data_IF_706659684072
#
_entry.id   IF_706659684072
#
_cell.length_a   1.000
_cell.length_b   1.000
_cell.length_c   1.000
_cell.angle_alpha   90.00
_cell.angle_beta   90.00
_cell.angle_gamma   90.00
#
_symmetry.space_group_name_H-M   'P 1'
#
loop_
_entity.id
_entity.type
_entity.pdbx_description
1 polymer ?
#
# COMPACT_ATOMS: atom_id res chain seq x y z
N UNK A 1 -24.22 -0.72 1.76
CA UNK A 1 -23.48 -2.06 1.70
C UNK A 1 -23.95 -3.28 2.19
N UNK A 2 -23.88 -4.03 1.32
CA UNK A 2 -24.19 -5.65 1.64
C UNK A 2 -22.91 -6.10 2.54
N UNK A 3 -23.58 -7.16 3.38
CA UNK A 3 -22.06 -7.38 4.27
C UNK A 3 -21.46 -8.45 3.49
N UNK A 4 -19.54 -8.62 3.69
CA UNK A 4 -19.09 -9.14 2.79
C UNK A 4 -19.03 -10.25 3.66
N UNK A 5 -18.56 -11.48 3.55
CA UNK A 5 -18.40 -12.93 4.38
C UNK A 5 -17.38 -13.00 3.69
N UNK A 6 -16.11 -12.73 4.76
CA UNK A 6 -14.36 -13.08 4.06
C UNK A 6 -14.13 -14.62 5.04
N UNK A 7 -15.28 -15.43 5.46
CA UNK A 7 -14.45 -16.75 5.88
C UNK A 7 -14.48 -18.03 4.56
N UNK A 8 -14.87 -17.31 3.45
CA UNK A 8 -14.89 -18.22 2.02
C UNK A 8 -13.37 -17.50 1.22
N UNK A 9 -12.92 -16.14 1.91
CA UNK A 9 -12.46 -15.22 1.33
C UNK A 9 -10.88 -15.84 1.42
N UNK A 10 -9.41 -15.67 0.49
CA UNK A 10 -8.40 -15.50 1.12
C UNK A 10 -7.63 -14.07 0.88
N UNK A 11 -7.26 -13.58 2.09
CA UNK A 11 -6.74 -12.59 2.57
C UNK A 11 -4.97 -12.29 1.87
N UNK A 12 -5.18 -11.69 1.42
CA UNK A 12 -3.81 -11.09 1.20
C UNK A 12 -3.35 -9.87 1.64
N UNK A 13 -2.15 -9.57 2.05
CA UNK A 13 -1.44 -8.44 2.49
C UNK A 13 -0.82 -8.16 1.33
N UNK A 14 -1.08 -6.70 1.23
CA UNK A 14 -0.57 -5.72 0.04
C UNK A 14 0.35 -4.32 0.51
N UNK A 15 0.25 -4.53 1.83
CA UNK A 15 1.03 -3.61 2.64
C UNK A 15 2.86 -3.88 3.08
N UNK A 16 3.42 -2.68 2.86
CA UNK A 16 5.19 -3.36 2.95
C UNK A 16 4.87 -2.99 4.20
N UNK A 17 6.40 -4.03 4.92
CA UNK A 17 7.02 -4.13 5.99
C UNK A 17 7.86 -2.51 6.52
N UNK A 18 7.36 -2.49 7.43
CA UNK A 18 7.46 -0.69 8.16
C UNK A 18 8.06 -0.62 9.21
N UNK A 19 9.25 -0.12 9.15
CA UNK A 19 10.54 0.38 10.21
C UNK A 19 10.90 1.87 9.64
N UNK A 20 11.81 2.00 11.10
CA UNK A 20 12.73 3.18 10.86
C UNK A 20 13.72 3.11 9.46
N UNK A 21 13.67 2.38 9.05
CA UNK A 21 14.82 2.19 7.63
C UNK A 21 13.61 2.45 6.66
N UNK A 22 12.36 2.71 6.59
CA UNK A 22 11.54 2.81 5.50
C UNK A 22 11.35 3.90 4.84
N UNK A 23 11.78 3.76 3.29
CA UNK A 23 12.21 5.39 2.66
C UNK A 23 11.05 6.10 2.96
N UNK A 24 11.12 7.09 3.04
CA UNK A 24 10.60 8.46 3.32
C UNK A 24 10.36 8.53 1.31
N UNK A 25 9.54 9.52 0.74
CA UNK A 25 9.38 10.40 -0.68
C UNK A 25 10.58 10.78 -0.08
N UNK A 26 11.12 11.02 -1.44
CA UNK A 26 12.47 11.40 -1.94
C UNK A 26 12.99 13.14 -1.03
N UNK A 27 11.97 13.53 -0.68
CA UNK A 27 12.26 15.29 -0.21
C UNK A 27 12.09 15.26 1.31
N UNK A 28 11.38 14.19 1.98
CA UNK A 28 10.58 13.98 3.29
C UNK A 28 11.59 13.24 4.18
N UNK A 29 11.36 13.86 5.13
CA UNK A 29 12.13 13.11 6.48
C UNK A 29 11.55 11.62 6.60
N UNK A 30 12.68 10.72 6.98
CA UNK A 30 11.89 9.20 7.02
C UNK A 30 11.21 9.12 8.74
N UNK A 31 10.78 8.38 8.53
CA UNK A 31 9.78 7.90 10.24
C UNK A 31 10.77 8.05 10.95
N UNK A 32 10.68 7.99 12.30
CA UNK A 32 11.44 7.56 13.75
C UNK A 32 10.73 6.83 14.48
N UNK A 33 11.01 6.16 14.93
CA UNK A 33 10.86 5.11 16.32
C UNK A 33 11.21 5.13 17.66
N UNK A 34 10.81 5.91 18.76
CA UNK A 34 11.76 5.81 20.15
C UNK A 34 10.50 5.18 20.67
N UNK A 35 11.71 4.24 21.75
CA UNK A 35 10.76 3.44 23.02
C UNK A 35 10.70 4.67 24.18
N UNK A 36 9.27 4.74 24.17
CA UNK A 36 9.38 5.45 25.57
C UNK A 36 9.06 4.20 26.49
N UNK A 37 8.57 3.09 26.89
CA UNK A 37 8.61 1.96 27.33
C UNK A 37 9.26 0.72 27.11
N UNK A 38 9.74 -0.19 27.86
CA UNK A 38 10.00 -1.09 27.31
C UNK A 38 10.08 -2.26 28.94
N UNK A 39 9.30 -3.87 28.03
CA UNK A 39 8.94 -4.76 29.03
C UNK A 39 9.77 -4.85 30.14
N UNK A 40 11.27 -5.19 29.69
CA UNK A 40 11.93 -5.32 30.89
C UNK A 40 12.33 -4.59 32.09
N UNK A 41 11.79 -3.12 31.92
CA UNK A 41 11.61 -2.23 32.98
C UNK A 41 10.29 -1.83 33.74
N UNK A 42 9.12 -1.94 32.41
CA UNK A 42 7.69 -1.35 33.13
C UNK A 42 6.42 -2.12 32.95
N UNK A 43 7.03 -3.65 32.70
CA UNK A 43 5.85 -4.67 32.28
C UNK A 43 5.20 -4.24 30.92
N UNK A 44 5.34 -3.40 30.55
CA UNK A 44 4.57 -2.96 29.22
C UNK A 44 5.65 -2.37 28.28
N UNK A 45 5.20 -2.74 26.87
CA UNK A 45 6.14 -2.29 25.67
C UNK A 45 5.58 -0.94 25.46
N UNK A 46 6.16 0.12 24.67
CA UNK A 46 5.47 1.60 24.50
C UNK A 46 6.77 1.98 23.47
N UNK A 47 5.85 2.56 22.56
CA UNK A 47 6.81 2.99 21.48
C UNK A 47 5.72 4.67 20.95
N UNK A 48 7.06 5.49 20.69
CA UNK A 48 6.57 6.97 19.84
C UNK A 48 7.00 6.80 18.14
N UNK A 49 5.87 6.99 18.29
CA UNK A 49 6.08 7.17 16.12
C UNK A 49 5.84 8.67 15.70
N UNK A 50 6.82 9.16 15.02
CA UNK A 50 6.59 9.84 14.04
C UNK A 50 6.98 9.93 12.45
N UNK A 51 6.29 9.98 11.64
CA UNK A 51 6.25 9.98 10.48
C UNK A 51 5.59 11.31 9.34
N UNK A 52 5.83 10.95 8.50
CA UNK A 52 4.88 11.96 7.44
C UNK A 52 4.00 10.81 6.58
N UNK A 53 2.84 11.35 5.97
CA UNK A 53 1.54 10.62 5.48
C UNK A 53 1.87 9.71 4.17
N UNK A 54 3.25 10.11 3.77
CA UNK A 54 3.67 9.68 2.69
C UNK A 54 5.03 8.55 2.36
N UNK A 55 5.09 7.95 3.21
CA UNK A 55 5.49 6.73 3.68
C UNK A 55 5.17 5.19 3.75
N UNK A 56 6.06 4.39 2.99
CA UNK A 56 6.23 3.07 2.67
C UNK A 56 4.52 2.84 1.61
N UNK A 57 3.66 1.72 2.14
CA UNK A 57 2.40 1.86 1.98
C UNK A 57 1.55 2.74 2.48
N UNK A 58 1.44 3.59 1.55
CA UNK A 58 -0.24 4.63 2.22
C UNK A 58 -1.10 4.84 1.58
N UNK A 59 -1.73 5.86 1.76
CA UNK A 59 -2.87 6.33 0.98
C UNK A 59 -2.95 7.60 1.10
N UNK A 60 -3.17 8.35 -0.08
CA UNK A 60 -3.43 9.58 -0.62
C UNK A 60 -4.78 9.93 -0.49
N UNK A 61 -4.89 11.29 -0.16
CA UNK A 61 -6.14 11.67 -0.03
C UNK A 61 -6.19 13.00 -0.95
N UNK A 62 -7.40 13.64 -1.51
CA UNK A 62 -7.66 14.60 -2.53
C UNK A 62 -6.97 16.03 -1.81
N UNK A 63 -7.16 16.29 -0.82
CA UNK A 63 -5.87 17.76 -0.02
C UNK A 63 -4.50 17.30 0.18
N UNK A 64 -3.95 16.28 -0.45
CA UNK A 64 -3.12 16.44 -0.71
C UNK A 64 -2.77 17.04 -2.31
N UNK A 65 -2.92 17.20 -2.94
CA UNK A 65 -3.09 18.34 -4.14
C UNK A 65 -3.90 19.03 -4.44
N UNK A 66 -5.15 19.15 -3.56
CA UNK A 66 -6.16 20.22 -3.91
C UNK A 66 -6.52 21.14 -2.05
N UNK A 67 -6.30 21.87 -2.16
CA UNK A 67 -5.58 22.85 -0.86
C UNK A 67 -7.50 22.67 -0.40
N UNK A 68 -8.61 22.38 -0.46
CA UNK A 68 -9.85 22.23 -0.04
C UNK A 68 -10.36 20.78 -0.19
N UNK A 69 -9.48 20.18 -0.53
CA UNK A 69 -9.70 18.77 -0.72
C UNK A 69 -10.09 17.99 0.38
N UNK A 70 -10.79 16.59 0.08
CA UNK A 70 -11.37 15.95 1.07
C UNK A 70 -9.90 15.71 1.94
N UNK A 71 -10.01 15.62 3.29
CA UNK A 71 -8.62 14.80 4.23
C UNK A 71 -8.67 13.44 4.50
N UNK A 72 -7.70 12.20 4.65
CA UNK A 72 -7.85 10.90 4.73
C UNK A 72 -9.05 10.68 5.86
N UNK A 73 -9.10 11.46 7.02
CA UNK A 73 -10.37 11.21 7.81
C UNK A 73 -11.97 10.72 7.24
N UNK A 74 -11.91 11.94 6.26
CA UNK A 74 -13.18 11.85 5.96
C UNK A 74 -13.27 11.58 4.73
N UNK A 75 -12.45 10.33 4.44
CA UNK A 75 -12.92 9.31 3.32
C UNK A 75 -13.69 8.42 3.01
N UNK A 76 -15.14 8.74 2.59
CA UNK A 76 -16.40 7.21 3.09
C UNK A 76 -15.65 6.28 2.72
N UNK A 77 -15.89 4.71 3.68
CA UNK A 77 -15.41 3.63 3.74
C UNK A 77 -16.00 2.55 2.43
N UNK A 78 -16.91 2.77 2.14
CA UNK A 78 -17.37 2.65 0.73
C UNK A 78 -16.21 3.06 -0.56
N UNK A 79 -15.31 4.13 -0.63
CA UNK A 79 -14.59 4.53 -1.47
C UNK A 79 -13.30 3.72 -1.30
N UNK A 80 -12.97 2.84 -0.25
CA UNK A 80 -12.14 1.99 0.57
C UNK A 80 -12.37 0.79 0.28
N UNK A 81 -13.08 0.32 0.17
CA UNK A 81 -13.55 -1.09 0.22
C UNK A 81 -14.75 -1.35 -1.04
N UNK A 82 -14.34 -2.17 -2.11
CA UNK A 82 -14.35 -2.69 -3.30
C UNK A 82 -14.10 -3.63 -4.49
N UNK A 83 -14.92 -3.36 -5.29
CA UNK A 83 -13.96 -4.35 -6.35
C UNK A 83 -12.60 -4.05 -6.52
N UNK A 84 -11.34 -5.12 -6.73
CA UNK A 84 -9.93 -4.45 -7.47
C UNK A 84 -10.12 -5.54 -8.79
N UNK A 85 -9.28 -4.76 -9.24
CA UNK A 85 -8.58 -5.43 -10.82
C UNK A 85 -7.17 -4.95 -10.34
N UNK A 86 -6.44 -6.25 -11.22
CA UNK A 86 -4.92 -6.27 -10.81
C UNK A 86 -4.35 -6.21 -12.56
N UNK A 87 -3.56 -5.05 -12.89
CA UNK A 87 -3.37 -4.62 -14.30
C UNK A 87 -2.16 -4.84 -14.59
N UNK A 88 -1.42 -6.24 -14.79
CA UNK A 88 -0.04 -6.85 -14.83
C UNK A 88 0.52 -6.23 -16.50
N UNK A 89 0.71 -4.85 -15.77
CA UNK A 89 1.94 -4.11 -17.02
C UNK A 89 3.58 -4.87 -17.22
N UNK A 90 3.88 -5.32 -16.19
CA UNK A 90 5.11 -6.36 -16.19
C UNK A 90 5.05 -7.09 -17.12
N UNK A 91 4.09 -7.78 -17.28
CA UNK A 91 3.65 -8.87 -17.91
C UNK A 91 3.86 -8.64 -19.36
N UNK A 92 3.11 -7.31 -19.83
CA UNK A 92 2.89 -6.60 -20.95
C UNK A 92 4.29 -6.55 -21.43
N UNK A 93 5.59 -6.50 -20.91
CA UNK A 93 7.08 -6.09 -20.93
C UNK A 93 7.32 -4.23 -20.62
N UNK A 94 6.33 -3.59 -19.83
CA UNK A 94 6.61 -2.30 -19.83
C UNK A 94 7.81 -2.50 -18.38
N UNK A 95 9.15 -1.42 -18.86
CA UNK A 95 10.18 -1.50 -18.09
C UNK A 95 10.22 0.02 -17.50
N UNK A 96 11.74 0.18 -16.78
CA UNK A 96 12.06 0.92 -16.30
C UNK A 96 12.02 1.80 -17.54
N UNK A 97 11.93 3.66 -16.89
CA UNK A 97 11.63 4.55 -17.18
C UNK A 97 10.70 4.33 -18.80
N UNK A 98 9.88 3.42 -19.11
CA UNK A 98 8.69 3.40 -19.68
C UNK A 98 7.48 4.40 -19.37
N UNK A 99 6.86 5.12 -20.77
CA UNK A 99 5.88 5.44 -20.14
C UNK A 99 4.15 4.46 -20.25
N UNK A 100 3.75 4.16 -19.76
CA UNK A 100 2.25 3.34 -19.83
C UNK A 100 1.50 4.02 -20.12
N UNK A 101 0.22 3.98 -20.83
CA UNK A 101 -0.88 4.68 -21.78
C UNK A 101 -2.19 4.10 -21.61
N UNK A 102 -3.49 4.35 -21.83
CA UNK A 102 -4.34 4.02 -21.93
C UNK A 102 -4.58 2.77 -22.57
N UNK A 103 -3.77 2.65 -23.94
CA UNK A 103 -3.50 1.52 -24.55
C UNK A 103 -2.85 0.31 -24.24
N UNK A 104 -2.32 0.82 -23.31
CA UNK A 104 -1.88 -0.48 -22.68
C UNK A 104 -2.52 -1.38 -21.64
N UNK A 105 -3.90 -0.84 -20.89
CA UNK A 105 -5.10 -1.19 -20.22
C UNK A 105 -6.13 -1.76 -21.55
N UNK A 106 -6.34 -1.06 -22.38
CA UNK A 106 -7.09 -2.04 -23.30
C UNK A 106 -6.52 -2.96 -24.06
N UNK A 107 -4.93 -3.15 -24.00
CA UNK A 107 -4.23 -4.42 -24.56
C UNK A 107 -4.58 -5.35 -23.37
N UNK A 108 -4.16 -5.00 -22.34
CA UNK A 108 -4.55 -5.49 -21.27
C UNK A 108 -5.42 -6.57 -21.15
N UNK A 109 -6.57 -5.58 -21.30
CA UNK A 109 -8.46 -6.36 -21.37
C UNK A 109 -8.63 -7.07 -22.49
N UNK A 110 -7.94 -6.93 -23.71
CA UNK A 110 -8.25 -7.62 -24.87
C UNK A 110 -7.44 -8.98 -25.17
N UNK A 111 -6.16 -9.17 -24.09
CA UNK A 111 -5.08 -10.13 -23.55
C UNK A 111 -6.20 -10.98 -22.77
N UNK A 112 -6.30 -10.57 -21.77
CA UNK A 112 -7.31 -11.37 -20.20
C UNK A 112 -8.56 -11.44 -20.74
N UNK A 113 -9.12 -11.38 -21.23
CA UNK A 113 -10.86 -10.90 -21.39
C UNK A 113 -11.58 -10.11 -20.72
N UNK A 114 -10.66 -9.52 -19.46
CA UNK A 114 -11.52 -9.14 -18.32
C UNK A 114 -11.85 -7.65 -19.10
N UNK A 115 -12.36 -6.95 -18.03
CA UNK A 115 -12.84 -5.43 -18.17
C UNK A 115 -12.66 -4.96 -16.66
N UNK A 116 -11.91 -3.56 -16.47
CA UNK A 116 -12.17 -2.51 -15.81
C UNK A 116 -14.12 -2.27 -15.79
N UNK A 117 -14.01 -2.08 -14.78
CA UNK A 117 -15.35 -1.32 -14.32
C UNK A 117 -15.36 -0.55 -13.39
N UNK A 118 -16.78 0.89 -14.17
CA UNK A 118 -17.05 2.06 -13.02
C UNK A 118 -16.88 1.30 -11.22
N UNK A 119 -15.59 2.24 -10.58
CA UNK A 119 -16.11 1.83 -9.13
C UNK A 119 -14.76 0.92 -8.93
N UNK A 120 -14.30 0.26 -9.90
CA UNK A 120 -13.30 -0.90 -9.43
C UNK A 120 -12.06 -0.13 -8.79
N UNK A 121 -11.44 -0.52 -7.63
CA UNK A 121 -9.59 -0.20 -7.69
C UNK A 121 -8.95 -0.96 -8.55
N UNK A 122 -8.61 -0.07 -9.32
CA UNK A 122 -7.50 -0.76 -10.32
C UNK A 122 -5.71 -0.17 -9.82
N UNK A 123 -5.43 -1.38 -9.46
CA UNK A 123 -4.28 -2.28 -8.54
C UNK A 123 -3.14 -2.23 -10.20
N UNK A 124 -2.23 -1.23 -10.47
CA UNK A 124 -1.02 -1.12 -11.55
C UNK A 124 0.45 -2.24 -11.17
N UNK A 125 0.19 -2.90 -11.53
CA UNK A 125 1.47 -4.04 -11.07
C UNK A 125 2.42 -4.15 -12.00
N UNK A 126 3.82 -3.56 -12.07
CA UNK A 126 4.98 -3.32 -12.15
C UNK A 126 5.71 -3.97 -11.93
N UNK A 127 5.61 -4.79 -11.19
CA UNK A 127 6.76 -6.13 -10.44
C UNK A 127 7.54 -5.15 -9.43
N UNK A 128 7.59 -3.68 -9.08
CA UNK A 128 8.64 -2.68 -8.54
C UNK A 128 8.46 -3.30 -7.31
N UNK A 129 7.33 -3.62 -6.50
CA UNK A 129 7.91 -4.19 -5.23
C UNK A 129 8.54 -5.28 -4.70
N UNK A 130 9.46 -5.54 -5.64
CA UNK A 130 10.50 -6.83 -5.38
C UNK A 130 12.11 -5.92 -5.10
N UNK A 131 11.57 -4.18 -5.40
CA UNK A 131 12.93 -3.60 -5.02
C UNK A 131 12.70 -3.23 -3.72
N UNK A 132 11.59 -3.68 -2.79
CA UNK A 132 11.94 -3.15 -1.55
C UNK A 132 12.74 -3.50 -0.89
N UNK A 133 13.54 -2.24 0.52
CA UNK A 133 14.65 -2.70 0.82
C UNK A 133 14.25 -3.63 2.21
N UNK A 134 13.59 -4.19 2.59
CA UNK A 134 13.31 -5.09 3.69
C UNK A 134 12.43 -6.52 3.04
N UNK A 135 12.55 -7.55 3.69
CA UNK A 135 11.99 -8.81 3.43
C UNK A 135 10.47 -8.65 3.65
N UNK A 136 9.72 -8.66 3.01
CA UNK A 136 8.53 -8.17 2.64
C UNK A 136 7.37 -9.75 2.86
N UNK A 137 8.15 -11.35 2.30
CA UNK A 137 7.49 -12.15 2.99
C UNK A 137 8.52 -13.23 3.52
N UNK A 138 8.90 -12.81 5.08
CA UNK A 138 9.35 -13.57 5.90
C UNK A 138 8.50 -13.68 7.08
N UNK A 139 8.67 -15.27 8.08
CA UNK A 139 7.91 -15.13 8.97
C UNK A 139 8.80 -14.72 10.18
N UNK A 140 8.23 -13.46 10.45
CA UNK A 140 9.24 -13.06 11.36
C UNK A 140 8.52 -13.51 12.97
N UNK A 141 9.25 -14.82 13.84
CA UNK A 141 9.32 -15.40 14.93
C UNK A 141 9.23 -14.21 15.84
N UNK A 142 8.59 -13.78 17.42
CA UNK A 142 8.46 -13.27 18.07
C UNK A 142 9.99 -13.65 18.17
N UNK A 143 11.18 -12.59 19.23
CA UNK A 143 12.32 -12.88 19.88
C UNK A 143 11.98 -12.00 20.64
N UNK A 144 11.82 -12.71 21.73
CA UNK A 144 11.67 -12.43 23.51
C UNK A 144 12.75 -12.54 24.00
N UNK A 145 13.85 -11.84 23.76
CA UNK A 145 15.47 -11.80 24.29
C UNK A 145 15.53 -10.42 24.49
#
# INVERSE_FOLDING_TARGET
MQAIDLSKMRVIDLSQNWDMHTPGFATYEGPTIKWIKRVAFDKVGGQHIASTLHVGTHLDAPLHFITNGQDIGSIPLDKLVGPGVVVNLEGLGIGDYEVYTSAHFEEWERKTGLRIQPGDIVVVHTGYHKYYPSNWYGESEPDET
#
